data_IF_838574490567
#
_entry.id   IF_838574490567
#
_cell.length_a   1.000
_cell.length_b   1.000
_cell.length_c   1.000
_cell.angle_alpha   90.00
_cell.angle_beta   90.00
_cell.angle_gamma   90.00
#
_symmetry.space_group_name_H-M   'P 1'
#
loop_
_entity.id
_entity.type
_entity.pdbx_description
1 polymer ?
#
# COMPACT_ATOMS: atom_id res chain seq x y z
N UNK A 1 -40.18 -12.61 -11.62
CA UNK A 1 -39.31 -11.67 -10.33
C UNK A 1 -37.40 -11.38 -11.02
N UNK A 2 -37.64 -9.75 -11.26
CA UNK A 2 -36.29 -9.89 -12.18
C UNK A 2 -35.34 -8.83 -11.29
N UNK A 3 -34.49 -9.77 -10.56
CA UNK A 3 -33.50 -9.07 -9.51
C UNK A 3 -32.35 -8.62 -10.21
N UNK A 4 -32.47 -7.48 -10.24
CA UNK A 4 -32.24 -6.52 -11.29
C UNK A 4 -30.74 -6.23 -10.03
N UNK A 5 -30.07 -6.74 -10.69
CA UNK A 5 -28.13 -6.33 -9.78
C UNK A 5 -27.64 -5.23 -10.43
N UNK A 6 -27.94 -4.27 -9.57
CA UNK A 6 -27.36 -2.79 -9.42
C UNK A 6 -25.64 -3.27 -9.33
N UNK A 7 -25.35 -3.33 -10.61
CA UNK A 7 -23.67 -3.31 -10.94
C UNK A 7 -23.21 -2.11 -10.47
N UNK A 8 -22.47 -2.27 -9.70
CA UNK A 8 -22.07 -0.42 -8.47
C UNK A 8 -21.19 0.48 -9.55
N UNK A 9 -22.09 1.34 -8.90
CA UNK A 9 -21.32 2.16 -8.96
C UNK A 9 -20.42 2.55 -8.18
N UNK A 10 -19.05 3.00 -8.48
CA UNK A 10 -17.62 2.86 -7.96
C UNK A 10 -17.59 2.50 -6.42
N UNK A 11 -17.36 1.43 -6.15
CA UNK A 11 -17.41 1.29 -4.57
C UNK A 11 -15.98 1.77 -4.09
N UNK A 12 -16.21 3.35 -3.50
CA UNK A 12 -15.75 3.58 -2.92
C UNK A 12 -14.20 3.01 -2.24
N UNK A 13 -12.98 2.78 -2.30
CA UNK A 13 -12.06 1.81 -1.58
C UNK A 13 -11.90 1.81 -0.19
N UNK A 14 -12.54 1.00 0.48
CA UNK A 14 -12.39 1.42 1.95
C UNK A 14 -11.84 1.65 2.46
N UNK A 15 -10.29 0.76 2.25
CA UNK A 15 -9.15 1.57 2.66
C UNK A 15 -8.87 3.10 2.34
N UNK A 16 -9.39 3.73 1.44
CA UNK A 16 -9.10 5.15 0.85
C UNK A 16 -10.50 5.71 2.61
N UNK A 17 -11.45 5.10 2.36
CA UNK A 17 -12.43 6.09 3.44
C UNK A 17 -11.94 5.89 4.66
N UNK A 18 -11.21 5.14 5.07
CA UNK A 18 -10.68 4.71 6.37
C UNK A 18 -9.88 5.79 6.47
N UNK A 19 -8.58 5.69 5.95
CA UNK A 19 -7.68 6.62 5.91
C UNK A 19 -8.46 8.14 5.64
N UNK A 20 -9.08 8.84 5.03
CA UNK A 20 -9.33 10.16 5.05
C UNK A 20 -10.41 10.58 6.02
N UNK A 21 -10.75 9.51 6.82
CA UNK A 21 -11.96 9.92 7.76
C UNK A 21 -10.73 9.70 9.04
N UNK A 22 -9.07 9.10 9.26
CA UNK A 22 -8.55 9.14 9.85
C UNK A 22 -7.59 10.77 10.16
N UNK A 23 -7.17 10.62 8.83
CA UNK A 23 -6.63 11.81 8.60
C UNK A 23 -7.91 13.53 8.87
N UNK A 24 -8.82 13.24 9.26
CA UNK A 24 -9.77 14.38 9.32
C UNK A 24 -9.98 14.35 10.71
N UNK A 25 -10.10 13.27 11.40
CA UNK A 25 -10.23 13.08 12.72
C UNK A 25 -8.57 13.42 13.18
N UNK A 26 -7.74 12.87 13.28
CA UNK A 26 -6.24 13.43 13.84
C UNK A 26 -5.38 14.73 13.36
N UNK A 27 -5.68 14.75 12.26
CA UNK A 27 -4.96 15.84 11.84
C UNK A 27 -6.12 17.32 11.36
N UNK A 28 -7.00 17.15 11.36
CA UNK A 28 -7.96 18.10 11.38
C UNK A 28 -8.06 18.28 9.68
N UNK A 29 -7.71 17.79 8.67
CA UNK A 29 -8.17 17.83 7.23
C UNK A 29 -9.61 17.62 6.83
N UNK A 30 -10.07 18.63 6.02
CA UNK A 30 -11.21 18.94 5.66
C UNK A 30 -11.83 17.39 4.86
N UNK A 31 -12.65 16.43 5.51
CA UNK A 31 -12.99 15.30 5.01
C UNK A 31 -14.08 15.99 3.70
N UNK A 32 -13.24 15.09 2.71
CA UNK A 32 -14.52 15.06 1.53
C UNK A 32 -15.74 14.59 1.63
N UNK A 33 -16.61 15.42 0.91
CA UNK A 33 -17.79 15.24 0.76
C UNK A 33 -18.22 13.75 0.24
N UNK A 34 -17.81 13.10 -0.76
CA UNK A 34 -17.85 12.10 -1.31
C UNK A 34 -17.22 11.00 -0.26
N UNK A 35 -15.67 11.12 0.52
CA UNK A 35 -15.54 10.72 1.64
C UNK A 35 -17.02 10.33 2.43
N UNK A 36 -17.46 11.27 3.35
CA UNK A 36 -18.48 11.88 3.88
C UNK A 36 -19.82 10.52 3.85
N UNK A 37 -20.18 10.90 2.26
CA UNK A 37 -21.07 10.58 1.72
C UNK A 37 -20.97 8.75 1.85
N UNK A 38 -20.42 8.64 1.71
CA UNK A 38 -19.76 7.04 1.61
C UNK A 38 -19.85 6.50 2.88
N UNK A 39 -19.54 7.18 3.79
CA UNK A 39 -19.61 6.48 5.36
C UNK A 39 -20.86 6.74 5.80
N UNK A 40 -21.80 8.11 5.53
CA UNK A 40 -23.38 7.92 5.58
C UNK A 40 -23.84 6.83 5.11
N UNK A 41 -23.74 6.62 3.89
CA UNK A 41 -24.54 5.10 3.27
C UNK A 41 -23.91 4.42 3.85
N UNK A 42 -22.72 3.37 4.02
CA UNK A 42 -22.21 2.10 4.69
C UNK A 42 -23.01 2.48 5.85
N UNK A 43 -22.95 3.44 6.64
CA UNK A 43 -23.81 3.07 8.54
C UNK A 43 -25.47 3.02 8.01
N UNK A 44 -25.69 3.60 7.24
CA UNK A 44 -27.33 3.25 7.20
C UNK A 44 -27.79 2.06 6.15
N UNK A 45 -26.58 1.44 5.65
CA UNK A 45 -26.96 0.42 4.50
C UNK A 45 -26.35 -1.27 5.81
N UNK A 46 -25.41 -0.86 6.70
CA UNK A 46 -25.27 -2.10 8.08
C UNK A 46 -26.50 -2.03 8.72
N UNK A 47 -26.74 -0.81 9.19
CA UNK A 47 -28.06 -0.87 9.91
C UNK A 47 -29.49 -1.57 9.57
N UNK A 48 -29.80 -1.11 8.06
CA UNK A 48 -31.01 -1.47 7.43
C UNK A 48 -30.95 -3.26 7.04
N UNK A 49 -29.70 -3.15 6.56
CA UNK A 49 -29.91 -4.90 5.92
C UNK A 49 -28.79 -5.81 7.01
N UNK A 50 -28.46 -5.34 7.92
CA UNK A 50 -27.86 -6.36 9.05
C UNK A 50 -26.64 -6.88 8.90
N UNK A 51 -25.80 -6.25 7.54
CA UNK A 51 -24.84 -6.66 7.27
C UNK A 51 -23.83 -5.93 8.00
N UNK A 52 -22.64 -6.34 8.39
CA UNK A 52 -21.47 -6.15 8.83
C UNK A 52 -20.85 -4.36 8.46
N UNK A 53 -20.47 -3.72 8.79
CA UNK A 53 -19.42 -2.32 8.63
C UNK A 53 -18.77 -2.89 8.00
N UNK A 54 -17.76 -3.53 7.94
CA UNK A 54 -16.73 -3.92 7.27
C UNK A 54 -17.37 -4.11 5.89
N UNK A 55 -18.55 -4.96 5.38
CA UNK A 55 -18.57 -5.28 4.51
C UNK A 55 -19.47 -4.32 3.71
N UNK A 56 -20.23 -3.10 4.17
CA UNK A 56 -21.04 -2.33 3.90
C UNK A 56 -19.71 -1.05 3.48
N UNK A 57 -18.49 -0.76 3.90
CA UNK A 57 -17.69 -0.25 3.52
C UNK A 57 -16.80 -0.56 2.72
N UNK A 58 -16.81 -1.49 1.99
CA UNK A 58 -16.12 -2.92 1.14
C UNK A 58 -14.62 -3.21 1.57
N UNK A 59 -14.85 -2.96 3.01
CA UNK A 59 -12.95 -3.22 3.85
C UNK A 59 -12.84 -4.79 3.61
N UNK A 60 -14.26 -5.44 3.93
CA UNK A 60 -14.43 -7.18 3.69
C UNK A 60 -15.13 -7.37 2.26
N UNK A 61 -15.13 -8.56 1.44
CA UNK A 61 -15.63 -8.96 0.62
C UNK A 61 -14.80 -10.50 0.62
N UNK A 62 -15.77 -11.44 -0.05
CA UNK A 62 -14.98 -13.18 -0.02
C UNK A 62 -14.06 -12.81 -1.17
N UNK A 63 -13.42 -13.45 -0.86
CA UNK A 63 -12.10 -13.77 -2.03
C UNK A 63 -11.42 -11.95 -2.60
N UNK A 64 -11.78 -11.21 -2.21
CA UNK A 64 -10.68 -9.56 -1.69
C UNK A 64 -9.23 -10.61 -0.72
N UNK A 65 -8.76 -9.73 -0.68
CA UNK A 65 -7.26 -9.35 0.08
C UNK A 65 -8.05 -8.60 1.79
N UNK A 66 -7.27 -8.68 2.67
CA UNK A 66 -7.87 -8.27 3.99
C UNK A 66 -7.12 -6.38 3.81
N UNK A 67 -7.68 -6.17 4.42
CA UNK A 67 -7.38 -4.63 4.50
C UNK A 67 -6.39 -4.59 5.40
N UNK A 68 -5.59 -5.16 5.59
CA UNK A 68 -4.29 -5.22 6.71
C UNK A 68 -3.21 -5.60 5.36
N UNK A 69 -3.78 -7.02 4.68
CA UNK A 69 -2.88 -7.77 3.15
C UNK A 69 -2.64 -6.66 2.35
N UNK A 70 -3.62 -5.40 1.87
CA UNK A 70 -3.84 -4.76 1.24
C UNK A 70 -2.81 -3.60 1.54
N UNK A 71 -2.11 -3.05 2.97
CA UNK A 71 -1.82 -1.85 3.09
C UNK A 71 -0.43 -2.19 3.43
N UNK A 72 -0.35 -4.10 3.53
CA UNK A 72 1.51 -4.24 3.64
C UNK A 72 1.64 -4.21 1.98
N UNK A 73 0.89 -4.58 1.20
CA UNK A 73 0.99 -4.54 0.17
C UNK A 73 1.51 -2.69 -0.37
N UNK A 74 0.60 -1.67 -0.08
CA UNK A 74 1.06 -0.57 -0.12
C UNK A 74 2.26 0.15 0.40
N UNK A 75 2.73 -0.18 1.38
CA UNK A 75 3.85 0.16 2.38
C UNK A 75 4.97 -0.79 2.16
N UNK A 76 5.19 -2.17 1.30
CA UNK A 76 5.78 -2.82 0.79
C UNK A 76 6.27 -2.02 -0.76
N UNK A 77 5.08 -1.83 -1.18
CA UNK A 77 5.44 -1.21 -2.66
C UNK A 77 6.15 0.25 -2.69
N UNK A 78 5.45 1.24 -1.56
CA UNK A 78 6.32 2.45 -1.26
C UNK A 78 7.62 2.10 -1.43
N UNK A 79 8.08 0.93 0.09
CA UNK A 79 9.41 1.51 0.07
C UNK A 79 10.33 0.41 -0.92
N UNK A 80 9.76 0.20 -1.82
CA UNK A 80 11.07 -0.36 -3.50
C UNK A 80 10.57 0.67 -4.27
N UNK A 81 9.25 1.43 -4.15
CA UNK A 81 9.85 2.82 -4.98
C UNK A 81 10.97 3.23 -4.69
N UNK A 82 10.85 3.93 -2.98
CA UNK A 82 11.97 4.39 -2.23
C UNK A 82 13.57 4.14 -2.84
N UNK A 83 13.47 2.46 -2.52
CA UNK A 83 14.59 1.59 -2.76
C UNK A 83 15.22 2.08 -4.21
N UNK A 84 14.67 1.85 -4.91
CA UNK A 84 14.59 2.20 -6.34
C UNK A 84 15.24 3.85 -6.66
N UNK A 85 14.39 4.40 -6.31
CA UNK A 85 15.71 6.12 -6.09
C UNK A 85 16.24 6.78 -5.35
N UNK A 86 17.11 5.38 -4.61
CA UNK A 86 17.84 5.54 -3.77
C UNK A 86 19.14 5.32 -4.83
N UNK A 87 18.61 4.35 -5.62
CA UNK A 87 20.02 4.00 -6.18
C UNK A 87 20.82 4.86 -6.87
N UNK A 88 20.50 5.89 -7.24
CA UNK A 88 20.71 7.24 -7.78
C UNK A 88 20.42 8.88 -8.02
N UNK A 89 21.63 9.21 -7.67
CA UNK A 89 21.16 10.57 -7.61
C UNK A 89 21.01 11.17 -8.99
N UNK A 90 21.54 10.92 -10.10
CA UNK A 90 21.25 10.87 -11.34
C UNK A 90 19.71 10.88 -11.60
N UNK A 91 19.08 12.26 -11.95
CA UNK A 91 18.01 12.30 -12.55
C UNK A 91 17.37 11.91 -13.81
N UNK A 92 18.20 11.92 -14.40
CA UNK A 92 18.20 11.59 -15.83
C UNK A 92 17.97 9.64 -16.25
N UNK A 93 18.40 9.13 -14.85
CA UNK A 93 18.46 7.45 -15.22
C UNK A 93 16.42 7.18 -15.63
N UNK A 94 16.25 6.56 -16.21
CA UNK A 94 15.13 5.77 -16.25
C UNK A 94 14.65 4.81 -14.83
N UNK A 95 13.35 5.04 -14.43
CA UNK A 95 13.15 4.07 -13.71
C UNK A 95 13.40 2.68 -13.80
N UNK A 96 13.07 2.16 -15.10
CA UNK A 96 13.25 1.11 -15.54
C UNK A 96 15.20 0.53 -15.42
N UNK A 97 16.39 1.16 -15.62
CA UNK A 97 17.32 1.32 -14.94
C UNK A 97 17.50 1.35 -13.74
N UNK A 98 17.14 2.24 -12.96
CA UNK A 98 16.98 1.99 -11.52
C UNK A 98 16.36 0.45 -11.41
N UNK A 99 15.30 -0.14 -11.52
CA UNK A 99 14.89 -1.38 -11.25
C UNK A 99 15.97 -2.51 -11.62
N UNK A 100 16.43 -2.54 -13.35
CA UNK A 100 17.54 -2.89 -13.46
C UNK A 100 18.88 -3.49 -12.55
N UNK A 101 19.28 -2.11 -12.17
CA UNK A 101 20.45 -2.29 -11.03
C UNK A 101 19.85 -2.69 -9.66
N UNK A 102 18.52 -2.39 -9.58
CA UNK A 102 17.86 -3.22 -7.64
C UNK A 102 17.59 -4.49 -7.87
N UNK A 103 17.66 -5.45 -8.91
CA UNK A 103 17.22 -6.59 -8.75
C UNK A 103 18.28 -7.31 -8.58
N UNK A 104 19.47 -7.35 -8.72
CA UNK A 104 20.57 -8.07 -8.58
C UNK A 104 20.74 -7.90 -7.17
N UNK A 105 20.44 -6.44 -6.25
CA UNK A 105 20.74 -5.98 -4.98
C UNK A 105 19.72 -6.35 -4.01
N UNK A 106 18.16 -6.75 -4.81
CA UNK A 106 17.12 -7.37 -3.90
C UNK A 106 17.82 -8.77 -3.44
N UNK A 107 18.20 -9.93 -4.85
CA UNK A 107 18.03 -10.96 -4.68
C UNK A 107 19.25 -11.14 -3.60
N UNK A 108 20.99 -10.40 -3.22
CA UNK A 108 21.57 -10.60 -3.05
C UNK A 108 21.35 -10.16 -1.15
N UNK A 109 20.43 -9.31 -0.93
CA UNK A 109 19.72 -9.01 0.20
C UNK A 109 19.07 -10.36 0.65
N UNK A 110 17.80 -10.75 0.30
CA UNK A 110 17.00 -11.31 0.17
C UNK A 110 17.41 -13.06 0.86
N UNK A 111 18.80 -13.59 -0.40
CA UNK A 111 19.04 -14.56 -0.32
C UNK A 111 20.54 -14.80 0.99
N UNK A 112 21.23 -13.56 1.08
CA UNK A 112 22.35 -13.44 2.03
C UNK A 112 21.99 -13.00 3.13
N UNK A 113 21.46 -12.12 3.51
CA UNK A 113 21.78 -11.06 4.77
C UNK A 113 20.35 -11.25 5.54
N UNK A 114 19.22 -11.39 5.11
CA UNK A 114 18.06 -11.07 5.70
C UNK A 114 17.74 -12.34 6.70
N UNK A 115 18.21 -13.29 6.61
CA UNK A 115 18.10 -13.96 7.73
C UNK A 115 18.99 -13.97 9.14
N UNK A 116 20.01 -13.22 9.02
CA UNK A 116 21.04 -12.51 9.89
C UNK A 116 20.13 -11.11 10.58
N UNK A 117 19.68 -9.93 9.80
CA UNK A 117 18.64 -8.93 10.35
C UNK A 117 17.48 -9.02 10.56
N UNK A 118 16.67 -10.01 10.57
CA UNK A 118 15.17 -10.09 10.37
C UNK A 118 14.27 -9.76 11.63
N UNK A 119 15.65 -10.11 12.64
CA UNK A 119 15.13 -9.95 14.02
C UNK A 119 15.21 -8.32 14.49
N UNK A 120 16.14 -7.68 13.79
CA UNK A 120 16.41 -6.42 14.14
C UNK A 120 15.07 -5.30 13.64
N UNK A 121 14.76 -4.65 15.02
CA UNK A 121 13.81 -3.51 14.93
C UNK A 121 14.19 -2.12 13.95
N UNK A 122 15.31 -2.33 13.96
CA UNK A 122 15.43 -0.70 13.06
C UNK A 122 17.16 -1.41 11.96
N UNK A 123 16.88 -0.93 10.94
CA UNK A 123 18.62 -1.50 10.02
C UNK A 123 19.17 -0.76 10.46
N UNK A 124 20.69 -1.32 10.40
CA UNK A 124 21.88 -0.73 11.13
C UNK A 124 21.93 1.15 10.35
N UNK A 125 22.86 1.74 11.30
CA UNK A 125 22.79 3.27 10.89
C UNK A 125 23.77 3.51 9.64
N UNK A 126 24.80 2.87 9.22
CA UNK A 126 25.75 2.66 8.07
C UNK A 126 24.98 2.11 6.77
N UNK A 127 23.74 1.86 6.83
CA UNK A 127 22.97 1.17 5.62
C UNK A 127 23.03 2.07 4.70
N UNK A 128 23.51 1.82 2.90
CA UNK A 128 22.91 2.80 1.89
C UNK A 128 21.40 2.94 1.64
N UNK A 129 20.70 3.58 1.98
CA UNK A 129 19.41 4.31 1.71
C UNK A 129 18.72 3.25 0.81
N UNK A 130 19.09 2.76 -0.06
CA UNK A 130 18.16 1.61 -0.92
C UNK A 130 18.40 0.54 -0.02
N UNK A 131 19.11 0.14 0.99
CA UNK A 131 18.86 -1.57 1.75
C UNK A 131 18.22 -0.92 3.00
N UNK A 132 18.18 0.14 3.87
CA UNK A 132 17.02 0.28 4.30
C UNK A 132 16.17 0.22 4.10
N UNK A 133 15.59 0.85 2.86
CA UNK A 133 14.37 0.37 2.35
C UNK A 133 13.99 -0.99 1.85
N UNK A 134 14.82 -1.50 1.07
CA UNK A 134 14.84 -2.88 1.26
C UNK A 134 14.39 -3.81 2.76
N UNK A 135 14.93 -3.70 3.65
CA UNK A 135 14.68 -4.05 4.91
C UNK A 135 13.50 -3.58 5.37
N UNK A 136 12.94 -2.39 5.47
CA UNK A 136 11.75 -1.81 5.88
C UNK A 136 10.50 -2.60 5.05
N UNK A 137 11.05 -2.68 3.56
CA UNK A 137 9.91 -3.31 2.70
C UNK A 137 9.97 -5.03 3.03
N UNK A 138 10.97 -6.03 3.50
CA UNK A 138 10.91 -7.06 3.85
C UNK A 138 10.23 -7.28 5.33
N UNK A 139 10.48 -6.49 6.42
CA UNK A 139 9.56 -6.47 7.48
C UNK A 139 7.93 -6.43 7.34
N UNK A 140 7.77 -6.52 6.03
CA UNK A 140 5.85 -6.83 5.25
C UNK A 140 5.76 -8.07 5.95
N UNK A 141 6.74 -9.07 5.50
CA UNK A 141 6.84 -10.58 5.42
C UNK A 141 6.15 -11.10 4.13
N UNK A 142 5.90 -10.13 3.34
CA UNK A 142 5.47 -10.25 1.64
C UNK A 142 6.63 -10.10 0.96
N UNK A 143 6.73 -11.26 0.03
CA UNK A 143 7.81 -11.46 -1.31
C UNK A 143 8.10 -10.61 -2.12
N UNK A 144 8.98 -10.16 -1.73
CA UNK A 144 9.83 -9.12 -3.06
C UNK A 144 9.78 -9.60 -4.67
N UNK A 145 10.29 -8.84 -5.34
CA UNK A 145 9.55 -9.05 -6.74
C UNK A 145 11.52 -8.93 -6.82
N UNK A 146 11.71 -10.67 -7.43
CA UNK A 146 13.15 -11.09 -7.95
C UNK A 146 13.15 -10.37 -9.31
N UNK A 147 12.83 -9.77 -10.68
CA UNK A 147 12.86 -9.45 -11.78
C UNK A 147 12.77 -8.06 -11.77
N UNK A 148 13.39 -7.68 -12.65
CA UNK A 148 13.44 -6.45 -13.42
C UNK A 148 11.78 -5.84 -13.83
N UNK A 149 11.47 -6.81 -14.33
CA UNK A 149 9.80 -6.49 -14.76
C UNK A 149 8.63 -6.34 -13.26
N UNK A 150 9.11 -7.59 -12.54
CA UNK A 150 8.37 -7.37 -11.17
C UNK A 150 8.43 -6.33 -10.45
N UNK A 151 9.17 -5.72 -10.28
CA UNK A 151 9.99 -4.54 -9.27
C UNK A 151 9.60 -3.39 -10.28
N UNK A 152 9.65 -3.20 -11.70
CA UNK A 152 8.83 -1.81 -12.21
C UNK A 152 7.42 -1.71 -12.31
N UNK A 153 6.90 -2.69 -12.68
CA UNK A 153 5.29 -2.92 -11.99
C UNK A 153 4.95 -2.61 -10.87
N UNK A 154 5.97 -3.15 -9.79
CA UNK A 154 5.50 -2.81 -8.53
C UNK A 154 5.40 -0.66 -8.40
N UNK A 155 6.75 -0.74 -8.84
CA UNK A 155 7.31 0.92 -8.20
C UNK A 155 6.31 1.97 -9.91
N UNK A 156 5.81 1.67 -10.89
CA UNK A 156 4.54 2.31 -11.25
C UNK A 156 3.70 1.82 -10.55
N UNK A 157 3.02 0.91 -10.21
CA UNK A 157 1.79 0.95 -9.02
C UNK A 157 2.09 1.70 -7.86
N UNK A 158 3.02 1.28 -7.38
CA UNK A 158 3.12 2.84 -5.76
C UNK A 158 3.22 4.54 -6.65
N UNK A 159 4.03 4.74 -7.52
CA UNK A 159 3.62 5.80 -8.10
C UNK A 159 2.31 6.79 -8.09
N UNK A 160 1.52 5.59 -9.42
CA UNK A 160 0.18 5.83 -9.36
C UNK A 160 -0.84 6.15 -8.11
N UNK A 161 -0.66 5.28 -6.96
CA UNK A 161 -0.95 5.10 -5.76
C UNK A 161 -0.68 6.41 -4.92
N UNK A 162 0.29 6.96 -5.33
CA UNK A 162 1.08 8.35 -3.96
C UNK A 162 -0.05 9.42 -4.85
N UNK A 163 -0.49 9.04 -5.97
CA UNK A 163 -1.23 10.61 -6.91
C UNK A 163 -2.69 10.33 -6.10
N UNK A 164 -3.47 9.50 -5.94
CA UNK A 164 -4.62 9.06 -5.64
C UNK A 164 -5.37 8.43 -4.61
N UNK A 165 -4.26 8.12 -3.54
CA UNK A 165 -5.16 6.90 -2.45
C UNK A 165 -3.84 7.79 -1.01
N UNK A 166 -4.24 8.79 -0.75
CA UNK A 166 -3.84 9.51 0.31
C UNK A 166 -3.86 9.21 1.53
N UNK A 167 -5.57 8.35 1.89
CA UNK A 167 -5.90 7.89 3.00
C UNK A 167 -4.91 6.43 3.15
N UNK A 168 -5.11 5.42 2.44
CA UNK A 168 -4.68 3.83 2.43
C UNK A 168 -3.27 4.40 2.69
N UNK A 169 -2.76 5.10 1.79
CA UNK A 169 -0.87 5.34 2.52
C UNK A 169 -0.70 5.50 3.76
N UNK A 170 -1.64 6.50 4.40
CA UNK A 170 -1.80 7.08 5.96
C UNK A 170 -2.00 6.03 6.42
N UNK A 171 -2.76 4.91 6.41
CA UNK A 171 -2.94 3.64 7.21
C UNK A 171 -1.79 3.06 7.75
N UNK A 172 -1.04 2.81 6.08
CA UNK A 172 0.26 1.86 5.92
C UNK A 172 1.22 2.29 6.84
N UNK A 173 1.27 3.44 7.91
CA UNK A 173 2.38 3.58 8.19
C UNK A 173 1.64 3.33 9.95
N UNK A 174 0.66 2.88 10.14
CA UNK A 174 0.55 2.26 11.10
C UNK A 174 0.51 0.45 11.53
N UNK A 175 0.87 0.30 10.39
CA UNK A 175 1.58 -1.02 10.31
C UNK A 175 3.27 -1.33 10.59
#
# INVERSE_FOLDING_TARGET
MHTTSYAGQGSADGAELVGNMLAHLTGGAPLDPDTARAWADGIVASVRRGESLDTSLGLSASGRRTLQTRLLHLRRDDHLKEAAAALSLDPALSTWSRCLRLVPLIRTFVDREWRAVRTEADPPEDWPAWKVHLFRAMQTDLALPRSPRGVYDVVQRAQACSARRSGARLLSHYL
#
